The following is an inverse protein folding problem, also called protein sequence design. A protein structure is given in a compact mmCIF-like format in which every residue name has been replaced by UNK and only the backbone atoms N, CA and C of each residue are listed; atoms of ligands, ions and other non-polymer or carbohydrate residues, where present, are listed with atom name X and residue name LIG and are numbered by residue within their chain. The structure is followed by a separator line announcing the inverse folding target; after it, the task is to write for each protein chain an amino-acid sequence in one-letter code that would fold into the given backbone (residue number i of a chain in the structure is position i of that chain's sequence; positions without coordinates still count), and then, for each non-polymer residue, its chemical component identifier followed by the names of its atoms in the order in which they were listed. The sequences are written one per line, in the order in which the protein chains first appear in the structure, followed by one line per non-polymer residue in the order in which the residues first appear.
data_IF_214110107057
#
_entry.id   IF_214110107057
#
_cell.length_a   1.000
_cell.length_b   1.000
_cell.length_c   1.000
_cell.angle_alpha   90.00
_cell.angle_beta   90.00
_cell.angle_gamma   90.00
#
_symmetry.space_group_name_H-M   'P 1'
#
loop_
_entity.id
_entity.type
_entity.pdbx_description
1 polymer ?
#
# COMPACT_ATOMS: atom_id res chain seq x y z
N UNK A 1 15.61 -28.66 27.29
CA UNK A 1 14.28 -28.48 26.87
C UNK A 1 14.09 -27.31 27.13
N UNK A 2 13.24 -26.10 26.00
CA UNK A 2 13.39 -24.52 25.72
C UNK A 2 14.48 -24.51 24.81
N UNK A 3 14.23 -24.11 23.66
CA UNK A 3 14.66 -23.31 22.37
C UNK A 3 13.46 -22.15 22.86
N UNK A 4 13.52 -21.61 22.92
CA UNK A 4 12.38 -20.11 22.92
C UNK A 4 13.20 -18.79 22.32
N UNK A 5 13.02 -18.37 21.00
CA UNK A 5 13.12 -16.55 20.82
C UNK A 5 13.55 -16.55 19.76
N UNK A 6 12.43 -17.25 18.40
CA UNK A 6 12.40 -17.40 16.71
C UNK A 6 11.45 -16.06 16.72
N UNK A 7 10.67 -15.93 17.62
CA UNK A 7 9.43 -15.25 16.99
C UNK A 7 9.22 -13.43 17.61
N UNK A 8 10.39 -13.25 18.60
CA UNK A 8 9.88 -11.76 19.65
C UNK A 8 10.89 -10.84 18.33
N UNK A 9 10.78 -11.19 16.96
CA UNK A 9 11.93 -10.02 16.68
C UNK A 9 10.96 -8.84 15.80
N UNK A 10 9.59 -9.18 15.65
CA UNK A 10 8.61 -8.74 14.83
C UNK A 10 7.91 -7.57 15.79
N UNK A 11 8.22 -7.78 16.91
CA UNK A 11 7.81 -7.23 18.20
C UNK A 11 8.65 -5.83 18.45
N UNK A 12 9.25 -5.03 18.09
CA UNK A 12 9.89 -3.70 17.97
C UNK A 12 9.78 -2.44 17.50
N UNK A 13 8.68 -3.04 16.57
CA UNK A 13 8.20 -1.80 15.95
C UNK A 13 6.59 -2.72 16.19
N UNK A 14 6.11 -1.38 16.90
CA UNK A 14 4.53 -1.94 17.22
C UNK A 14 4.17 -2.60 16.58
N UNK A 15 3.43 -4.02 17.14
CA UNK A 15 2.51 -5.25 16.16
C UNK A 15 1.71 -4.70 15.71
N UNK A 16 1.15 -3.76 14.20
CA UNK A 16 0.13 -3.44 13.90
C UNK A 16 -0.98 -4.27 13.92
N UNK A 17 -1.84 -4.16 14.10
CA UNK A 17 -2.99 -4.90 14.54
C UNK A 17 -4.03 -5.11 12.74
N UNK A 18 -4.56 -6.29 12.90
CA UNK A 18 -5.21 -6.34 11.60
C UNK A 18 -6.65 -5.34 11.04
N UNK A 19 -6.79 -4.96 12.24
CA UNK A 19 -8.10 -3.71 11.99
C UNK A 19 -7.32 -2.40 12.06
N UNK A 20 -5.89 -2.42 11.95
CA UNK A 20 -5.47 -1.02 12.11
C UNK A 20 -5.05 -0.99 10.51
N UNK A 21 -4.37 -2.13 10.04
CA UNK A 21 -4.10 -2.16 8.64
C UNK A 21 -5.21 -1.74 7.40
N UNK A 22 -6.53 -2.38 7.87
CA UNK A 22 -7.61 -2.58 7.35
C UNK A 22 -8.12 -1.30 7.52
N UNK A 23 -7.92 -0.14 8.34
CA UNK A 23 -8.02 1.28 8.10
C UNK A 23 -7.67 2.33 7.22
N UNK A 24 -6.13 1.52 7.49
CA UNK A 24 -5.13 2.38 6.51
C UNK A 24 -5.58 1.95 5.26
N UNK A 25 -5.71 0.84 4.80
CA UNK A 25 -5.93 0.41 3.74
C UNK A 25 -7.31 1.33 3.24
N UNK A 26 -8.22 1.30 3.72
CA UNK A 26 -9.82 1.96 3.51
C UNK A 26 -9.24 3.31 3.38
N UNK A 27 -8.63 3.70 4.28
CA UNK A 27 -8.68 5.47 4.32
C UNK A 27 -7.42 5.95 2.72
N UNK A 28 -6.34 5.65 2.44
CA UNK A 28 -5.94 5.00 1.22
C UNK A 28 -6.39 4.85 0.15
N UNK A 29 -7.36 3.86 0.38
CA UNK A 29 -8.68 3.53 -0.82
C UNK A 29 -9.22 4.73 -1.14
N UNK A 30 -10.04 5.78 -0.18
CA UNK A 30 -10.51 7.08 -0.21
C UNK A 30 -9.73 8.15 -1.09
N UNK A 31 -8.51 8.24 -0.27
CA UNK A 31 -8.09 9.22 -0.78
C UNK A 31 -7.48 8.94 -2.48
N UNK A 32 -7.00 7.85 -3.16
CA UNK A 32 -6.99 7.70 -4.03
C UNK A 32 -8.18 7.92 -4.76
N UNK A 33 -9.37 7.50 -4.60
CA UNK A 33 -10.70 7.71 -5.10
C UNK A 33 -10.94 8.81 -5.62
N UNK A 34 -10.93 9.83 -4.51
CA UNK A 34 -11.33 11.61 -4.46
C UNK A 34 -10.43 11.97 -5.72
N UNK A 35 -8.59 11.51 -5.10
CA UNK A 35 -7.65 12.17 -6.29
C UNK A 35 -7.77 12.09 -7.32
N UNK A 36 -8.22 10.14 -7.94
CA UNK A 36 -8.22 10.08 -9.22
C UNK A 36 -10.12 10.80 -9.78
N UNK A 37 -10.68 10.81 -9.35
CA UNK A 37 -12.24 12.01 -9.26
C UNK A 37 -12.04 13.47 -9.46
N UNK A 38 -10.59 14.13 -8.93
CA UNK A 38 -10.72 15.51 -9.01
C UNK A 38 -9.60 15.43 -10.42
N UNK A 39 -8.87 14.35 -10.81
CA UNK A 39 -8.14 14.31 -11.61
C UNK A 39 -9.14 14.22 -13.08
N UNK A 40 -10.25 13.15 -13.16
CA UNK A 40 -11.01 13.38 -14.32
C UNK A 40 -11.93 14.51 -14.34
N UNK A 41 -12.28 15.50 -13.18
CA UNK A 41 -13.03 16.37 -13.27
C UNK A 41 -12.22 17.90 -14.08
N UNK A 42 -10.69 17.45 -13.69
CA UNK A 42 -9.92 18.61 -14.17
C UNK A 42 -9.60 18.58 -15.82
N UNK A 43 -9.59 17.36 -16.04
CA UNK A 43 -9.09 16.70 -16.86
C UNK A 43 -9.65 17.14 -18.55
N UNK A 44 -9.49 18.08 -19.01
CA UNK A 44 -10.04 18.49 -20.81
C UNK A 44 -10.16 16.95 -21.54
N UNK A 45 -11.10 16.57 -21.12
CA UNK A 45 -11.17 15.08 -21.94
C UNK A 45 -12.53 15.77 -22.40
N UNK A 46 -13.12 14.71 -23.05
CA UNK A 46 -14.78 14.02 -23.86
C UNK A 46 -15.35 13.50 -22.85
N UNK A 47 -16.97 13.73 -22.78
CA UNK A 47 -17.67 13.44 -21.49
C UNK A 47 -17.58 11.49 -21.84
N UNK A 48 -17.63 11.27 -23.00
CA UNK A 48 -16.97 9.78 -23.69
C UNK A 48 -16.04 9.53 -23.09
N UNK A 49 -14.80 9.78 -23.28
CA UNK A 49 -13.79 9.20 -22.28
C UNK A 49 -13.41 9.35 -21.17
N UNK A 50 -14.21 10.23 -20.13
CA UNK A 50 -14.10 11.21 -19.13
C UNK A 50 -15.30 9.36 -18.63
N UNK A 51 -15.97 9.39 -18.54
CA UNK A 51 -16.92 7.89 -18.41
C UNK A 51 -16.00 6.83 -18.45
N UNK A 52 -15.97 6.59 -19.86
CA UNK A 52 -14.91 5.26 -19.78
C UNK A 52 -13.74 4.88 -18.58
N UNK A 53 -13.14 6.36 -18.47
CA UNK A 53 -11.88 6.24 -17.26
C UNK A 53 -12.49 6.28 -15.91
N UNK A 54 -13.81 6.81 -15.52
CA UNK A 54 -14.72 6.66 -14.36
C UNK A 54 -14.96 4.82 -13.79
N UNK A 55 -15.42 4.77 -15.18
CA UNK A 55 -15.61 2.93 -14.84
C UNK A 55 -14.24 2.41 -14.38
N UNK A 56 -12.97 2.62 -15.46
CA UNK A 56 -11.61 2.31 -14.59
C UNK A 56 -10.86 2.34 -13.43
N UNK A 57 -11.19 3.58 -12.95
CA UNK A 57 -10.48 3.80 -11.99
C UNK A 57 -10.65 3.10 -10.92
N UNK A 58 -11.77 2.32 -10.54
CA UNK A 58 -11.98 1.33 -9.05
C UNK A 58 -11.25 0.32 -9.50
N UNK A 59 -10.59 -0.22 -10.79
CA UNK A 59 -9.83 -1.39 -11.06
C UNK A 59 -8.48 -0.59 -10.57
N UNK A 60 -8.14 0.80 -11.36
CA UNK A 60 -6.90 1.20 -11.24
C UNK A 60 -6.43 1.54 -9.47
N UNK A 61 -7.43 1.83 -9.01
CA UNK A 61 -7.48 1.50 -7.20
C UNK A 61 -6.94 0.40 -6.73
N UNK A 62 -7.66 -0.39 -6.93
CA UNK A 62 -7.53 -1.48 -6.51
C UNK A 62 -6.00 -2.15 -7.07
N UNK A 63 -5.67 -2.42 -7.97
CA UNK A 63 -4.22 -2.47 -8.44
C UNK A 63 -3.28 -1.55 -8.04
N UNK A 64 -3.48 -0.18 -7.68
CA UNK A 64 -2.54 0.65 -7.02
C UNK A 64 -2.28 0.00 -5.32
N UNK A 65 -3.52 -0.06 -4.73
CA UNK A 65 -3.35 -0.63 -3.51
C UNK A 65 -2.46 -1.78 -3.50
N UNK A 66 -2.56 -2.90 -4.29
CA UNK A 66 -2.23 -4.09 -4.45
C UNK A 66 -0.72 -4.43 -4.77
N UNK A 67 -0.21 -3.20 -5.71
CA UNK A 67 1.56 -3.02 -5.95
C UNK A 67 1.72 -2.10 -4.72
N UNK A 68 1.32 -1.49 -4.14
CA UNK A 68 1.40 -0.61 -2.56
C UNK A 68 1.84 -1.73 -1.66
N UNK A 69 1.25 -2.61 -1.26
CA UNK A 69 1.28 -4.01 -0.17
C UNK A 69 2.45 -4.87 -0.84
N UNK A 70 2.23 -4.81 -1.56
CA UNK A 70 3.50 -5.95 -2.34
C UNK A 70 4.80 -5.30 -2.15
N UNK A 71 5.10 -3.89 -2.93
CA UNK A 71 5.93 -3.34 -2.56
C UNK A 71 6.19 -2.94 -0.97
N UNK A 72 6.25 -2.68 -0.55
CA UNK A 72 5.72 -2.73 1.35
C UNK A 72 6.19 -3.96 1.82
N UNK A 73 5.74 -5.42 1.29
CA UNK A 73 6.11 -6.38 1.72
C UNK A 73 7.74 -6.62 0.90
N UNK A 74 8.04 -6.50 0.02
CA UNK A 74 9.16 -6.43 -0.44
C UNK A 74 10.03 -5.60 0.00
N UNK A 75 9.62 -4.37 0.77
CA UNK A 75 10.70 -3.64 1.47
C UNK A 75 11.10 -4.65 3.06
N UNK A 76 9.64 -4.92 3.86
CA UNK A 76 10.01 -5.99 4.78
C UNK A 76 10.82 -6.99 4.65
N UNK A 77 10.72 -7.37 3.19
CA UNK A 77 12.04 -8.81 3.26
C UNK A 77 13.30 -8.50 2.90
N UNK A 78 13.97 -7.23 2.34
CA UNK A 78 14.74 -7.54 2.00
C UNK A 78 15.38 -6.56 3.24
N UNK A 79 14.78 -6.20 4.34
CA UNK A 79 15.12 -5.51 5.70
C UNK A 79 15.23 -7.34 6.40
N UNK A 80 14.10 -7.94 6.37
CA UNK A 80 14.57 -9.21 7.19
C UNK A 80 16.08 -9.85 6.41
N UNK A 81 16.21 -9.94 5.54
CA UNK A 81 17.13 -10.44 4.72
C UNK A 81 18.64 -9.66 4.94
N UNK A 82 18.72 -8.30 5.28
CA UNK A 82 19.61 -7.51 5.28
C UNK A 82 19.95 -7.36 7.07
N UNK A 83 19.36 -7.27 7.81
CA UNK A 83 19.70 -7.13 9.45
C UNK A 83 19.52 -8.30 10.04
N UNK A 84 18.54 -9.68 9.74
CA UNK A 84 18.46 -10.56 10.30
C UNK A 84 19.32 -12.08 9.73
N UNK A 85 19.89 -11.59 8.10
CA UNK A 85 20.32 -12.73 7.41
C UNK A 85 19.29 -13.82 7.51
N UNK A 86 18.09 -13.64 7.86
CA UNK A 86 16.39 -14.36 7.40
C UNK A 86 15.94 -14.05 5.83
N UNK A 87 15.60 -14.94 5.26
CA UNK A 87 14.58 -14.66 3.87
C UNK A 87 13.71 -14.66 4.92
N UNK A 88 13.00 -13.86 4.26
CA UNK A 88 10.53 -14.39 4.24
C UNK A 88 10.75 -14.14 2.99
N UNK A 89 10.18 -15.12 2.01
CA UNK A 89 9.18 -14.84 1.15
C UNK A 89 8.13 -13.78 1.28
N UNK A 90 7.49 -13.16 0.11
CA UNK A 90 7.15 -12.12 0.22
C UNK A 90 5.44 -12.18 0.64
N UNK A 91 5.32 -13.55 0.17
CA UNK A 91 4.10 -14.13 0.51
C UNK A 91 3.63 -14.65 1.43
N UNK A 92 4.85 -15.07 2.59
CA UNK A 92 4.73 -15.11 3.77
C UNK A 92 4.36 -14.24 4.87
N UNK A 93 4.98 -12.41 4.46
CA UNK A 93 4.78 -11.67 5.25
C UNK A 93 3.49 -11.42 5.19
N UNK A 94 2.70 -11.16 6.62
CA UNK A 94 1.42 -10.28 6.62
C UNK A 94 1.07 -9.14 6.18
N UNK A 95 0.11 -8.98 5.81
CA UNK A 95 -0.58 -7.57 5.30
C UNK A 95 -0.21 -6.34 6.46
N UNK A 96 -0.69 -6.86 7.50
CA UNK A 96 -0.36 -6.09 8.75
C UNK A 96 0.63 -5.97 9.22
N UNK A 97 1.81 -6.54 9.28
CA UNK A 97 3.52 -5.92 9.05
C UNK A 97 3.87 -5.26 8.48
N UNK A 98 3.25 -4.58 7.69
CA UNK A 98 3.76 -3.55 6.45
C UNK A 98 2.87 -2.08 6.50
N UNK A 99 1.44 -2.43 8.04
CA UNK A 99 1.00 -0.85 7.85
C UNK A 99 1.52 0.10 7.62
N UNK A 100 2.99 0.53 8.68
CA UNK A 100 3.61 1.52 8.71
C UNK A 100 4.35 1.59 7.78
N UNK A 101 4.50 0.95 6.59
CA UNK A 101 5.02 1.62 5.22
C UNK A 101 3.89 1.61 4.66
N UNK A 102 2.61 1.47 4.33
CA UNK A 102 1.86 1.81 3.44
C UNK A 102 1.68 2.78 3.70
N UNK A 103 1.41 3.48 4.82
CA UNK A 103 1.30 4.71 5.02
C UNK A 103 2.00 5.67 4.28
N UNK A 104 3.23 5.28 4.56
CA UNK A 104 4.78 6.09 3.89
C UNK A 104 4.72 5.98 2.34
N UNK A 105 4.46 4.88 1.61
CA UNK A 105 4.23 4.60 0.41
C UNK A 105 3.06 4.84 -0.38
N UNK A 106 1.80 5.27 0.51
CA UNK A 106 0.71 5.90 0.20
C UNK A 106 0.62 7.41 -0.31
N UNK A 107 1.48 7.86 0.74
CA UNK A 107 1.49 9.42 0.55
C UNK A 107 2.23 9.69 -0.74
N UNK A 108 3.79 9.10 -0.54
CA UNK A 108 4.31 9.19 -1.99
C UNK A 108 2.98 8.75 -3.23
N UNK A 109 2.41 7.75 -3.00
CA UNK A 109 1.69 7.90 -4.36
C UNK A 109 0.72 8.57 -4.94
N UNK A 110 0.00 9.35 -3.45
CA UNK A 110 -0.39 10.60 -3.83
C UNK A 110 0.06 11.68 -4.17
N UNK A 111 1.11 12.01 -3.89
CA UNK A 111 2.25 13.14 -4.44
C UNK A 111 2.17 12.65 -6.10
N UNK A 112 3.10 11.68 -6.30
CA UNK A 112 3.79 11.19 -7.76
C UNK A 112 2.32 11.38 -8.05
N UNK A 113 1.17 10.64 -7.74
CA UNK A 113 -0.04 10.99 -8.97
C UNK A 113 -0.29 12.04 -9.44
N UNK A 114 -0.59 13.55 -8.13
CA UNK A 114 -0.76 14.77 -8.59
C UNK A 114 0.20 14.77 -9.61
N UNK A 115 1.29 14.86 -9.60
CA UNK A 115 2.54 15.26 -10.63
C UNK A 115 2.34 14.15 -11.96
N UNK A 116 1.18 13.12 -12.33
CA UNK A 116 1.57 12.83 -13.62
C UNK A 116 0.21 13.04 -13.77
N UNK A 117 -1.15 13.61 -13.48
CA UNK A 117 -2.28 14.77 -13.98
C UNK A 117 -1.99 15.93 -14.01
N UNK A 118 -0.76 16.88 -13.74
CA UNK A 118 -0.46 18.12 -14.03
C UNK A 118 0.36 18.62 -15.51
#
# INVERSE_FOLDING_TARGET
MAKSTSGDLLTSQGACSRSEFQAQLAKLEVLLRDAGRAALQSADVSAGERRTAEMTLERDIEHRLQRLILRAKGMVSEEMLVQHRREIPVDEIPDYAVTHLLVELGEQELRSGADRWG
#
